data_IF_554077352111
#
_entry.id   IF_554077352111
#
_cell.length_a   1.000
_cell.length_b   1.000
_cell.length_c   1.000
_cell.angle_alpha   90.00
_cell.angle_beta   90.00
_cell.angle_gamma   90.00
#
_symmetry.space_group_name_H-M   'P 1'
#
loop_
_entity.id
_entity.type
_entity.pdbx_description
1 polymer ?
#
# COMPACT_ATOMS: atom_id res chain seq x y z
N UNK A 1 -26.27 28.18 -87.13
CA UNK A 1 -25.49 29.34 -86.59
C UNK A 1 -25.98 29.67 -84.92
N UNK A 2 -25.70 29.01 -83.83
CA UNK A 2 -25.52 29.03 -82.59
C UNK A 2 -24.50 28.87 -81.42
N UNK A 3 -23.97 29.48 -81.16
CA UNK A 3 -23.08 29.13 -79.87
C UNK A 3 -23.68 29.33 -78.31
N UNK A 4 -23.51 27.95 -77.90
CA UNK A 4 -23.67 28.02 -76.12
C UNK A 4 -22.37 27.68 -75.73
N UNK A 5 -22.50 29.07 -74.80
CA UNK A 5 -21.31 29.50 -73.42
C UNK A 5 -21.63 28.52 -72.61
N UNK A 6 -20.78 27.77 -72.09
CA UNK A 6 -21.35 26.99 -70.99
C UNK A 6 -20.16 27.76 -69.78
N UNK A 7 -20.89 27.95 -69.26
CA UNK A 7 -20.41 28.44 -68.15
C UNK A 7 -20.05 27.46 -66.95
N UNK A 8 -18.54 27.39 -66.16
CA UNK A 8 -18.12 26.65 -65.36
C UNK A 8 -17.65 27.28 -63.92
N UNK A 9 -18.62 26.87 -63.32
CA UNK A 9 -18.40 27.87 -62.31
C UNK A 9 -17.45 26.59 -61.32
N UNK A 10 -16.33 27.10 -61.10
CA UNK A 10 -15.39 26.19 -59.89
C UNK A 10 -16.02 26.77 -58.57
N UNK A 11 -16.28 26.14 -57.97
CA UNK A 11 -16.46 25.50 -56.29
C UNK A 11 -15.25 25.51 -55.64
N UNK A 12 -14.86 26.32 -54.68
CA UNK A 12 -13.44 26.09 -53.91
C UNK A 12 -13.59 24.51 -53.28
N UNK A 13 -12.40 23.92 -53.18
CA UNK A 13 -12.52 22.67 -52.18
C UNK A 13 -12.15 23.43 -50.80
N UNK A 14 -13.22 22.77 -50.10
CA UNK A 14 -13.11 23.29 -48.62
C UNK A 14 -11.81 21.95 -48.15
N UNK A 15 -10.79 22.78 -47.65
CA UNK A 15 -9.85 21.37 -47.31
C UNK A 15 -10.31 21.02 -45.59
N UNK A 16 -10.57 19.72 -45.08
CA UNK A 16 -10.80 19.39 -43.81
C UNK A 16 -9.55 19.54 -42.79
N UNK A 17 -9.91 20.56 -41.74
CA UNK A 17 -8.78 20.78 -40.47
C UNK A 17 -8.94 20.13 -39.72
N UNK A 18 -9.01 18.72 -40.03
CA UNK A 18 -8.77 17.46 -39.18
C UNK A 18 -7.51 16.79 -38.04
N UNK A 19 -6.80 17.65 -38.10
CA UNK A 19 -5.69 17.81 -37.65
C UNK A 19 -5.32 18.76 -36.41
N UNK A 20 -6.01 19.57 -36.20
CA UNK A 20 -6.35 20.12 -34.46
C UNK A 20 -6.69 19.51 -33.79
N UNK A 21 -7.97 18.46 -33.74
CA UNK A 21 -9.03 17.80 -33.07
C UNK A 21 -7.92 16.43 -32.63
N UNK A 22 -7.16 15.43 -33.15
CA UNK A 22 -6.30 14.94 -32.64
C UNK A 22 -5.24 15.44 -31.89
N UNK A 23 -4.69 16.29 -32.06
CA UNK A 23 -3.61 16.74 -30.83
C UNK A 23 -4.11 17.34 -29.47
N UNK A 24 -5.48 18.07 -29.76
CA UNK A 24 -6.39 18.18 -28.60
C UNK A 24 -6.23 16.71 -27.62
N UNK A 25 -7.03 15.97 -28.44
CA UNK A 25 -7.45 14.48 -27.46
C UNK A 25 -5.83 13.97 -27.15
N UNK A 26 -5.08 13.85 -27.85
CA UNK A 26 -3.72 13.53 -27.03
C UNK A 26 -3.56 13.91 -26.16
N UNK A 27 -2.98 15.65 -25.96
CA UNK A 27 -2.48 15.78 -24.93
C UNK A 27 -3.40 15.79 -23.92
N UNK A 28 -5.04 15.52 -24.12
CA UNK A 28 -5.86 15.44 -22.93
C UNK A 28 -5.91 13.94 -22.12
N UNK A 29 -5.46 13.18 -22.85
CA UNK A 29 -5.44 11.28 -22.87
C UNK A 29 -3.51 11.54 -21.95
N UNK A 30 -2.70 12.37 -22.15
CA UNK A 30 -1.55 12.23 -21.35
C UNK A 30 -1.20 13.28 -20.46
N UNK A 31 -2.33 14.16 -19.55
CA UNK A 31 -2.94 14.79 -18.37
C UNK A 31 -3.52 14.14 -18.06
N UNK A 32 -4.33 13.15 -17.89
CA UNK A 32 -4.75 12.04 -17.17
C UNK A 32 -4.46 11.28 -16.98
N UNK A 33 -2.98 10.92 -17.44
CA UNK A 33 -2.27 9.82 -16.85
C UNK A 33 -1.65 10.30 -15.98
N UNK A 34 -0.75 11.46 -16.11
CA UNK A 34 -0.18 12.10 -15.15
C UNK A 34 -1.00 12.08 -14.03
N UNK A 35 -1.90 13.03 -13.96
CA UNK A 35 -2.53 13.11 -12.85
C UNK A 35 -2.59 11.55 -11.95
N UNK A 36 -3.01 10.90 -13.02
CA UNK A 36 -3.34 9.28 -12.19
C UNK A 36 -2.26 8.76 -11.27
N UNK A 37 -1.27 9.40 -11.98
CA UNK A 37 0.62 9.00 -11.17
C UNK A 37 0.66 9.66 -10.26
N UNK A 38 0.37 11.07 -9.95
CA UNK A 38 0.65 12.17 -8.90
C UNK A 38 0.10 11.43 -7.77
N UNK A 39 -1.06 10.48 -7.47
CA UNK A 39 -1.94 10.05 -6.92
C UNK A 39 -0.96 9.09 -5.85
N UNK A 40 0.05 8.37 -6.35
CA UNK A 40 0.94 7.20 -5.70
C UNK A 40 1.87 7.86 -5.52
N UNK A 41 2.32 9.47 -5.60
CA UNK A 41 4.27 9.72 -5.06
C UNK A 41 3.90 9.77 -3.35
N UNK A 42 4.84 8.76 -2.67
CA UNK A 42 4.94 8.88 -1.30
C UNK A 42 5.23 11.02 -0.80
N UNK A 43 4.29 11.17 0.20
CA UNK A 43 4.15 12.95 0.23
C UNK A 43 5.93 12.80 0.54
N UNK A 44 6.62 14.04 -0.07
CA UNK A 44 8.00 14.35 0.38
C UNK A 44 8.59 14.51 1.34
N UNK A 45 8.23 14.75 2.57
CA UNK A 45 8.02 15.10 3.93
C UNK A 45 7.59 14.28 4.66
N UNK A 46 8.31 13.65 5.41
CA UNK A 46 7.95 12.40 6.78
C UNK A 46 6.82 13.02 7.75
N UNK A 47 6.81 11.81 8.01
CA UNK A 47 5.70 12.15 9.09
C UNK A 47 5.64 12.60 10.84
N UNK A 48 5.23 13.85 11.15
CA UNK A 48 5.41 14.56 12.26
C UNK A 48 5.10 13.46 13.48
N UNK A 49 5.92 13.03 13.97
CA UNK A 49 5.93 11.55 15.19
C UNK A 49 5.61 12.64 16.45
N UNK A 50 4.48 12.41 16.83
CA UNK A 50 4.37 12.86 18.46
C UNK A 50 4.43 11.96 19.20
N UNK A 51 4.34 10.74 18.90
CA UNK A 51 4.40 9.84 19.74
C UNK A 51 5.46 8.39 19.31
N UNK A 52 6.64 8.49 20.06
CA UNK A 52 7.90 7.22 19.67
C UNK A 52 8.14 6.43 20.23
N UNK A 53 6.78 6.07 21.61
CA UNK A 53 7.06 4.80 22.15
C UNK A 53 6.70 3.44 21.49
N UNK A 54 6.11 3.12 20.28
CA UNK A 54 5.65 2.14 19.53
C UNK A 54 7.42 2.28 18.53
N UNK A 55 7.84 2.95 18.04
CA UNK A 55 8.59 2.98 17.13
C UNK A 55 10.05 2.56 17.27
N UNK A 56 10.50 1.20 17.85
CA UNK A 56 11.25 0.39 18.62
C UNK A 56 11.09 -1.04 18.12
N UNK A 57 12.39 -1.69 18.02
CA UNK A 57 12.50 -2.96 17.77
C UNK A 57 11.81 -3.75 18.96
N UNK A 58 11.39 -4.77 18.47
CA UNK A 58 10.74 -6.19 19.47
C UNK A 58 11.63 -6.14 20.33
N UNK A 59 11.36 -7.03 21.51
CA UNK A 59 12.76 -7.64 22.20
C UNK A 59 13.46 -8.89 21.57
N UNK A 60 14.96 -8.20 22.03
CA UNK A 60 15.81 -9.39 21.33
C UNK A 60 16.18 -8.82 19.78
N UNK A 61 15.70 -7.87 19.16
CA UNK A 61 15.89 -7.49 17.63
C UNK A 61 16.57 -5.86 18.42
N UNK A 62 17.99 -5.95 17.17
CA UNK A 62 18.95 -4.33 17.72
C UNK A 62 17.96 -3.83 16.35
N UNK A 63 17.82 -3.97 15.21
CA UNK A 63 17.08 -3.60 14.09
C UNK A 63 15.19 -4.11 13.61
N UNK A 64 14.31 -3.02 13.61
CA UNK A 64 13.11 -3.76 12.76
C UNK A 64 13.05 -3.28 11.92
N UNK A 65 11.69 -3.21 11.01
CA UNK A 65 11.27 -2.80 10.42
C UNK A 65 9.70 -2.40 10.81
N UNK A 66 9.32 -1.33 10.95
CA UNK A 66 7.69 -1.23 11.54
C UNK A 66 6.85 -0.55 9.93
N UNK A 67 5.78 -1.06 10.18
CA UNK A 67 4.91 -0.51 8.85
C UNK A 67 3.84 -0.84 9.53
N UNK A 68 3.12 0.22 9.36
CA UNK A 68 1.31 0.62 9.39
C UNK A 68 0.92 0.83 8.15
N UNK A 69 0.28 -0.44 7.61
CA UNK A 69 -0.29 -0.53 6.94
C UNK A 69 -1.98 -0.55 6.44
N UNK A 70 -2.09 -0.52 5.27
CA UNK A 70 -4.29 -0.45 5.15
C UNK A 70 -3.99 -1.64 3.44
N UNK A 71 -4.89 -2.74 4.14
CA UNK A 71 -5.01 -4.00 3.19
C UNK A 71 -5.84 -3.50 1.66
N UNK A 72 -6.16 -2.50 1.95
CA UNK A 72 -7.06 -1.65 0.80
C UNK A 72 -6.30 -1.05 0.27
N UNK A 73 -5.15 -0.44 0.50
CA UNK A 73 -4.38 0.80 -0.02
C UNK A 73 -3.46 -0.26 -0.96
N UNK A 74 -3.47 0.58 -1.87
CA UNK A 74 -2.53 -0.09 -3.46
C UNK A 74 -1.18 0.18 -3.22
N UNK A 75 -0.78 1.84 -2.28
CA UNK A 75 0.42 1.63 -2.04
C UNK A 75 1.45 0.39 -1.13
N UNK A 76 0.67 0.23 -0.42
CA UNK A 76 0.85 -0.63 1.05
C UNK A 76 1.12 -2.32 0.08
N UNK A 77 0.11 -2.50 -1.04
CA UNK A 77 0.20 -3.61 -1.52
C UNK A 77 1.68 -3.77 -2.53
N UNK A 78 2.05 -2.58 -3.04
CA UNK A 78 3.32 -2.33 -3.71
C UNK A 78 4.32 -2.36 -2.94
N UNK A 79 4.56 -2.10 -1.50
CA UNK A 79 5.70 -1.78 -0.62
C UNK A 79 6.06 -3.17 -0.34
N UNK A 80 4.74 -4.40 -0.21
CA UNK A 80 4.41 -5.24 0.86
C UNK A 80 5.89 -6.52 0.17
N UNK A 81 5.93 -6.46 -0.79
CA UNK A 81 7.35 -7.42 -1.47
C UNK A 81 8.87 -7.00 -1.51
N UNK A 82 9.05 -5.55 -1.22
CA UNK A 82 10.07 -4.92 -1.11
C UNK A 82 10.66 -5.16 0.53
N UNK A 83 9.58 -4.95 1.33
CA UNK A 83 9.70 -4.95 3.18
C UNK A 83 9.66 -6.34 3.31
N UNK A 84 9.21 -7.16 2.76
CA UNK A 84 9.61 -8.63 3.08
C UNK A 84 10.91 -9.41 2.27
N UNK A 85 11.44 -9.00 1.29
CA UNK A 85 12.60 -9.11 0.81
C UNK A 85 14.06 -8.77 1.94
N UNK A 86 13.39 -7.03 2.23
CA UNK A 86 14.29 -6.44 3.00
C UNK A 86 14.58 -7.50 4.40
N UNK A 87 13.11 -7.29 4.82
CA UNK A 87 13.28 -8.42 6.39
C UNK A 87 14.40 -9.68 6.34
N UNK A 88 13.56 -10.40 5.19
CA UNK A 88 14.32 -12.09 4.69
C UNK A 88 16.06 -11.98 4.70
N UNK A 89 16.39 -10.59 4.20
CA UNK A 89 17.85 -10.09 3.66
C UNK A 89 18.93 -10.37 4.38
N UNK A 90 18.05 -9.20 5.79
CA UNK A 90 18.71 -8.84 7.19
C UNK A 90 18.57 -9.69 7.99
N UNK A 91 17.83 -10.60 8.25
CA UNK A 91 17.43 -11.07 9.20
C UNK A 91 16.66 -10.23 10.14
N UNK A 92 16.00 -9.73 9.77
CA UNK A 92 15.45 -8.34 11.07
C UNK A 92 13.61 -8.67 10.65
N UNK A 93 13.28 -8.33 11.94
CA UNK A 93 11.18 -8.17 12.33
C UNK A 93 10.77 -6.86 11.47
N UNK A 94 9.94 -7.61 10.53
CA UNK A 94 9.03 -6.70 9.65
C UNK A 94 7.41 -6.35 10.86
N UNK A 95 7.41 -6.06 11.72
CA UNK A 95 6.29 -4.97 12.44
C UNK A 95 5.32 -4.48 11.90
N UNK A 96 4.00 -5.11 10.85
CA UNK A 96 3.41 -4.64 11.13
C UNK A 96 2.05 -4.31 11.87
N UNK A 97 1.88 -2.63 11.93
CA UNK A 97 0.72 -2.34 12.44
C UNK A 97 -0.66 -2.40 11.79
N UNK A 98 -2.43 -2.82 11.72
CA UNK A 98 -3.17 -2.60 10.99
C UNK A 98 -3.77 -0.86 11.29
N UNK A 99 -3.81 0.03 10.12
CA UNK A 99 -3.96 1.17 10.17
C UNK A 99 -5.36 1.64 8.58
N UNK A 100 -6.47 0.59 9.22
CA UNK A 100 -7.37 0.49 7.98
C UNK A 100 -7.90 1.88 7.97
N UNK A 101 -8.03 2.90 6.72
CA UNK A 101 -8.28 4.15 6.34
C UNK A 101 -9.82 4.09 6.33
N UNK A 102 -10.32 5.06 6.57
CA UNK A 102 -11.84 5.44 6.93
C UNK A 102 -12.27 5.02 5.95
N UNK A 103 -12.15 5.36 4.34
CA UNK A 103 -12.03 5.67 2.98
C UNK A 103 -12.99 4.13 2.29
N UNK A 104 -11.90 3.13 3.26
CA UNK A 104 -11.67 1.43 2.46
C UNK A 104 -12.52 0.84 3.52
N UNK A 105 -13.12 0.17 2.60
CA UNK A 105 -14.76 -0.16 3.48
C UNK A 105 -14.17 -2.17 3.76
N UNK A 106 -13.00 -2.57 3.34
CA UNK A 106 -13.35 -4.14 3.51
C UNK A 106 -11.29 -4.41 4.35
N UNK A 107 -11.06 -3.36 4.24
CA UNK A 107 -9.58 -3.14 5.18
C UNK A 107 -9.51 -3.83 6.31
N UNK A 108 -10.68 -2.99 7.54
CA UNK A 108 -10.25 -3.32 8.61
C UNK A 108 -11.05 -5.11 8.28
N UNK A 109 -11.66 -5.24 7.57
CA UNK A 109 -12.36 -6.96 7.96
C UNK A 109 -11.22 -7.50 7.81
N UNK A 110 -10.37 -7.42 6.44
CA UNK A 110 -9.24 -8.26 6.18
C UNK A 110 -7.97 -7.90 7.65
N UNK A 111 -7.67 -7.47 7.97
CA UNK A 111 -7.02 -7.10 9.31
C UNK A 111 -7.75 -7.96 10.32
N UNK A 112 -8.81 -8.23 10.64
CA UNK A 112 -9.72 -9.11 11.43
C UNK A 112 -9.26 -10.70 11.03
N UNK A 113 -9.73 -10.80 9.92
CA UNK A 113 -9.03 -12.14 9.52
C UNK A 113 -7.74 -12.18 8.98
N UNK A 114 -6.75 -11.68 9.45
CA UNK A 114 -5.27 -12.04 8.87
C UNK A 114 -4.95 -12.38 10.20
N UNK A 115 -5.60 -10.96 11.28
CA UNK A 115 -5.34 -11.71 13.37
C UNK A 115 -5.99 -13.29 13.80
N UNK A 116 -7.04 -13.73 12.95
CA UNK A 116 -7.41 -14.56 13.22
C UNK A 116 -6.98 -16.04 12.46
N UNK A 117 -6.55 -15.92 11.41
CA UNK A 117 -5.07 -16.62 10.91
C UNK A 117 -4.16 -17.21 11.48
N UNK A 118 -3.61 -15.73 12.04
CA UNK A 118 -2.67 -15.95 13.14
C UNK A 118 -3.03 -16.51 14.40
N UNK A 119 -3.93 -16.23 14.73
CA UNK A 119 -4.58 -17.99 15.98
C UNK A 119 -4.25 -19.05 15.45
N UNK A 120 -3.70 -19.70 14.41
CA UNK A 120 -3.64 -21.19 13.81
C UNK A 120 -2.02 -20.86 13.79
N UNK A 121 -1.60 -20.04 13.39
CA UNK A 121 0.06 -19.88 12.98
C UNK A 121 0.37 -18.79 12.20
N UNK A 122 1.36 -18.00 12.96
CA UNK A 122 2.02 -16.83 12.67
C UNK A 122 1.82 -17.13 11.07
N UNK A 123 2.72 -18.23 10.49
CA UNK A 123 3.11 -17.91 8.99
C UNK A 123 2.12 -18.05 8.10
N UNK A 124 0.78 -18.91 8.75
CA UNK A 124 -0.63 -18.80 8.36
C UNK A 124 -0.84 -17.05 8.04
N UNK A 125 -1.11 -16.60 8.86
CA UNK A 125 -1.88 -15.31 9.23
C UNK A 125 -0.67 -14.38 8.49
N UNK A 126 0.44 -14.17 8.48
CA UNK A 126 1.78 -13.84 7.40
C UNK A 126 1.33 -13.88 5.37
N UNK A 127 1.06 -15.10 5.56
CA UNK A 127 0.49 -15.70 4.07
C UNK A 127 -0.83 -15.12 3.42
N UNK A 128 -2.12 -15.17 4.33
CA UNK A 128 -2.99 -14.90 4.24
C UNK A 128 -2.79 -13.14 3.75
N UNK A 129 -2.25 -12.21 4.75
CA UNK A 129 -1.90 -10.60 4.84
C UNK A 129 -1.07 -10.79 3.21
N UNK A 130 -0.35 -11.41 3.07
CA UNK A 130 0.71 -11.50 1.32
C UNK A 130 -0.43 -11.88 0.44
N UNK A 131 -0.96 -12.63 0.22
CA UNK A 131 -2.33 -12.96 -0.79
C UNK A 131 -3.57 -11.94 -0.72
N UNK A 132 -3.82 -11.22 0.42
CA UNK A 132 -4.63 -10.26 0.23
C UNK A 132 -4.26 -8.73 -0.83
N UNK A 133 -3.01 -8.67 -0.75
CA UNK A 133 -2.19 -7.84 -1.14
C UNK A 133 -1.93 -7.93 -2.53
N UNK A 134 -1.36 -9.27 -2.98
CA UNK A 134 -1.13 -9.51 -4.05
C UNK A 134 -2.23 -9.75 -5.16
N UNK A 135 -3.40 -10.39 -4.29
CA UNK A 135 -5.07 -10.09 -5.16
C UNK A 135 -5.62 -8.95 -5.11
N UNK A 136 -5.00 -8.33 -4.62
CA UNK A 136 -5.97 -6.71 -4.24
C UNK A 136 -6.80 -6.05 -5.00
N UNK A 137 -6.65 -5.82 -6.28
CA UNK A 137 -7.34 -5.34 -7.72
C UNK A 137 -8.31 -6.50 -7.67
N UNK A 138 -8.48 -7.62 -7.32
CA UNK A 138 -9.30 -8.82 -7.39
C UNK A 138 -10.91 -8.42 -6.26
N UNK A 139 -10.01 -7.78 -4.71
CA UNK A 139 -10.84 -7.68 -4.01
C UNK A 139 -11.28 -6.45 -3.68
N UNK A 140 -12.51 -6.27 -4.46
CA UNK A 140 -13.34 -4.61 -5.06
C UNK A 140 -14.07 -4.74 -3.73
N UNK A 141 -15.15 -5.51 -2.69
CA UNK A 141 -15.99 -5.51 -1.93
C UNK A 141 -15.73 -6.25 -0.48
N UNK A 142 -16.49 -5.68 0.56
CA UNK A 142 -16.42 -6.97 1.51
C UNK A 142 -16.99 -8.77 1.08
N UNK A 143 -17.85 -8.40 0.02
CA UNK A 143 -18.25 -9.63 -0.51
C UNK A 143 -17.36 -10.78 -1.03
N UNK A 144 -16.71 -9.87 -1.86
CA UNK A 144 -15.66 -10.62 -2.10
C UNK A 144 -14.26 -10.75 -1.55
N UNK A 145 -14.11 -10.13 -0.46
CA UNK A 145 -13.35 -10.32 0.48
C UNK A 145 -13.30 -11.61 1.03
N UNK A 146 -15.04 -11.64 1.72
CA UNK A 146 -15.73 -13.08 2.03
C UNK A 146 -15.65 -14.27 1.40
N UNK A 147 -15.30 -14.33 0.06
CA UNK A 147 -15.21 -15.21 -0.65
C UNK A 147 -13.89 -15.48 -0.98
N UNK A 148 -12.67 -14.73 -0.67
CA UNK A 148 -11.45 -14.67 -0.92
C UNK A 148 -11.36 -15.85 -0.01
N UNK A 149 -11.74 -15.17 1.33
CA UNK A 149 -11.16 -15.70 2.56
C UNK A 149 -11.40 -17.32 2.71
N UNK A 150 -12.54 -17.72 2.53
CA UNK A 150 -13.42 -18.58 2.42
C UNK A 150 -12.35 -19.63 1.62
N UNK A 151 -11.91 -19.30 0.61
CA UNK A 151 -11.10 -19.72 -0.33
C UNK A 151 -9.71 -20.28 0.16
N UNK A 152 -8.98 -19.21 0.99
CA UNK A 152 -7.88 -19.29 1.56
C UNK A 152 -7.89 -20.20 2.83
N UNK A 153 -9.06 -20.45 3.11
CA UNK A 153 -8.86 -21.30 4.33
C UNK A 153 -9.25 -22.44 3.87
N UNK A 154 -10.06 -23.20 2.93
CA UNK A 154 -10.75 -24.28 2.12
C UNK A 154 -8.93 -24.76 1.75
N UNK A 155 -8.60 -23.48 0.91
CA UNK A 155 -6.82 -23.82 0.36
C UNK A 155 -5.57 -24.75 1.41
N UNK A 156 -5.70 -23.82 2.15
CA UNK A 156 -5.47 -24.42 4.15
C UNK A 156 -5.71 -25.46 4.59
N UNK A 157 -7.01 -26.27 4.00
CA UNK A 157 -7.20 -27.13 4.78
C UNK A 157 -7.75 -26.43 6.22
N UNK A 158 -8.12 -25.20 6.42
CA UNK A 158 -8.65 -25.06 7.78
C UNK A 158 -9.98 -24.02 7.87
N UNK A 159 -10.79 -24.74 9.02
CA UNK A 159 -12.24 -24.91 8.86
C UNK A 159 -12.57 -23.48 9.47
N UNK A 160 -13.37 -22.80 8.06
CA UNK A 160 -13.51 -21.31 8.64
C UNK A 160 -14.88 -20.96 9.84
N UNK A 161 -14.90 -20.46 11.23
CA UNK A 161 -15.74 -20.62 11.61
C UNK A 161 -17.04 -19.69 10.90
N UNK A 162 -18.21 -19.53 11.55
CA UNK A 162 -19.57 -18.62 11.23
C UNK A 162 -19.14 -17.18 11.45
N UNK A 163 -18.10 -16.98 12.31
CA UNK A 163 -17.73 -15.83 12.42
C UNK A 163 -16.19 -15.83 13.42
N UNK A 164 -15.60 -15.19 12.52
CA UNK A 164 -13.74 -15.15 12.67
C UNK A 164 -13.90 -14.78 14.37
N UNK A 165 -14.42 -13.62 14.73
CA UNK A 165 -14.81 -12.69 15.94
C UNK A 165 -15.72 -12.34 16.17
N UNK A 166 -16.47 -14.00 17.43
CA UNK A 166 -17.36 -13.87 17.83
C UNK A 166 -17.74 -12.48 19.40
N UNK A 167 -16.64 -12.61 20.02
CA UNK A 167 -16.03 -11.94 20.88
C UNK A 167 -15.70 -10.53 20.96
N UNK A 168 -15.23 -9.88 19.83
CA UNK A 168 -14.69 -8.49 19.01
C UNK A 168 -13.48 -8.75 19.54
N UNK A 169 -12.58 -9.60 20.15
CA UNK A 169 -11.19 -9.65 20.58
C UNK A 169 -10.34 -8.80 19.33
N UNK A 170 -10.36 -9.49 18.25
CA UNK A 170 -9.37 -9.22 17.36
C UNK A 170 -9.90 -7.81 16.50
N UNK A 171 -10.98 -7.55 16.45
CA UNK A 171 -11.29 -6.02 16.50
C UNK A 171 -10.59 -4.75 17.13
N UNK A 172 -10.64 -5.08 18.83
CA UNK A 172 -10.36 -4.91 19.18
C UNK A 172 -8.77 -4.32 18.70
N UNK A 173 -8.13 -5.64 18.75
CA UNK A 173 -6.90 -5.57 18.84
C UNK A 173 -6.26 -4.01 17.32
N UNK A 174 -6.74 -4.42 16.10
CA UNK A 174 -6.90 -3.84 15.12
C UNK A 174 -6.95 -2.42 15.36
N UNK A 175 -8.11 -1.84 16.08
CA UNK A 175 -8.33 -0.86 16.75
C UNK A 175 -7.37 -0.32 17.92
N UNK A 176 -6.78 -1.10 18.60
CA UNK A 176 -5.79 -1.04 19.47
C UNK A 176 -4.22 -0.21 18.05
N UNK A 177 -4.15 -0.63 17.58
CA UNK A 177 -3.05 -0.34 16.42
C UNK A 177 -3.57 0.81 15.45
N UNK A 178 -4.87 1.01 15.15
CA UNK A 178 -5.24 1.87 14.39
C UNK A 178 -5.11 3.18 15.57
N UNK A 179 -5.69 3.42 17.17
CA UNK A 179 -5.06 4.51 17.62
C UNK A 179 -4.10 4.16 18.64
N UNK A 180 -3.05 3.63 17.64
CA UNK A 180 -1.50 3.73 17.95
C UNK A 180 -0.88 4.60 17.24
N UNK A 181 -1.26 4.67 15.54
CA UNK A 181 -1.37 4.82 15.01
C UNK A 181 -1.18 6.59 14.55
N UNK A 182 -2.49 6.41 14.88
CA UNK A 182 -3.24 8.23 15.69
C UNK A 182 -2.84 8.88 16.26
N UNK A 183 -1.93 8.88 17.50
CA UNK A 183 -0.85 9.03 18.57
C UNK A 183 0.35 9.25 18.17
N UNK A 184 0.55 8.28 17.10
CA UNK A 184 1.99 8.57 16.78
C UNK A 184 1.96 9.86 15.30
N UNK A 185 0.76 9.89 14.91
CA UNK A 185 1.18 11.18 14.06
C UNK A 185 0.37 10.53 12.71
N UNK A 186 0.07 9.32 12.22
CA UNK A 186 -0.16 8.53 10.59
C UNK A 186 -1.04 9.31 10.05
N UNK A 187 -0.66 9.79 9.25
CA UNK A 187 -1.82 10.56 8.08
C UNK A 187 -2.16 9.48 6.88
N UNK A 188 -1.27 8.93 6.74
CA UNK A 188 -1.01 7.81 5.23
C UNK A 188 -0.68 6.38 5.32
N UNK A 189 -0.73 5.62 4.79
CA UNK A 189 -0.29 3.90 4.48
C UNK A 189 0.46 4.25 2.89
N UNK A 190 1.18 3.21 3.05
CA UNK A 190 2.33 2.91 4.26
C UNK A 190 3.13 3.71 4.79
N UNK A 191 2.86 3.64 5.92
CA UNK A 191 3.86 4.35 6.62
C UNK A 191 5.02 3.83 7.29
N UNK A 192 6.34 3.94 7.07
CA UNK A 192 7.53 2.55 7.04
C UNK A 192 8.33 3.32 7.88
N UNK A 193 9.05 2.59 8.94
CA UNK A 193 10.17 2.70 9.71
C UNK A 193 11.24 1.74 9.34
N UNK A 194 12.79 2.21 9.32
CA UNK A 194 13.42 1.65 10.12
C UNK A 194 13.95 1.96 11.90
N UNK A 195 13.75 1.13 12.28
CA UNK A 195 14.21 1.36 13.93
C UNK A 195 14.98 0.71 14.43
N UNK A 196 16.00 1.49 15.50
CA UNK A 196 16.84 0.48 16.28
C UNK A 196 16.77 0.85 17.57
N UNK A 197 17.33 -0.34 18.27
CA UNK A 197 17.69 -0.35 19.78
C UNK A 197 18.86 0.32 20.25
N UNK A 198 19.10 0.84 20.95
CA UNK A 198 20.36 1.40 21.29
C UNK A 198 21.49 2.03 20.42
N UNK A 199 20.95 2.67 19.69
CA UNK A 199 22.03 3.09 18.38
C UNK A 199 22.67 4.82 18.81
N UNK A 200 23.43 4.58 18.02
CA UNK A 200 24.37 5.78 18.38
C UNK A 200 23.44 7.10 17.24
N UNK A 201 23.03 7.01 16.76
CA UNK A 201 22.14 7.52 15.56
C UNK A 201 20.68 8.20 15.85
N UNK A 202 19.78 8.12 14.97
CA UNK A 202 18.19 8.39 15.22
C UNK A 202 17.44 6.91 15.69
N UNK A 203 17.11 7.12 16.89
CA UNK A 203 16.27 5.47 17.22
C UNK A 203 15.62 4.94 16.07
N UNK A 204 15.25 6.06 14.78
CA UNK A 204 14.08 5.57 13.84
C UNK A 204 14.28 5.99 12.62
N UNK A 205 14.19 6.09 11.75
CA UNK A 205 14.28 7.25 10.45
C UNK A 205 13.01 6.46 9.32
N UNK A 206 12.26 7.18 9.48
CA UNK A 206 11.04 7.66 8.19
C UNK A 206 11.79 6.95 6.74
N UNK A 207 11.10 5.91 5.94
CA UNK A 207 11.33 5.71 5.28
C UNK A 207 10.30 5.96 3.85
N UNK A 208 10.71 7.47 3.80
CA UNK A 208 9.81 8.23 2.45
C UNK A 208 9.91 8.04 1.21
N UNK A 209 11.58 7.67 0.94
CA UNK A 209 12.07 7.41 -0.43
C UNK A 209 12.47 5.91 -0.20
N UNK A 210 11.30 4.66 -0.93
CA UNK A 210 11.85 3.13 -0.35
C UNK A 210 12.95 2.89 -1.50
N UNK A 211 13.25 3.41 -2.12
CA UNK A 211 14.59 3.28 -3.12
C UNK A 211 15.94 3.21 -2.30
N UNK A 212 15.45 3.83 -1.17
CA UNK A 212 16.69 3.87 0.11
C UNK A 212 16.28 2.91 1.43
N UNK A 213 15.55 2.21 1.24
CA UNK A 213 15.20 0.77 2.27
C UNK A 213 16.91 0.47 2.66
N UNK A 214 17.23 -0.56 1.53
CA UNK A 214 18.01 -1.20 2.34
C UNK A 214 19.46 -0.16 2.64
N UNK A 215 19.70 0.73 2.42
CA UNK A 215 20.63 1.76 2.65
C UNK A 215 19.97 2.11 4.10
N UNK A 216 18.86 2.53 4.46
CA UNK A 216 18.66 3.05 5.78
C UNK A 216 18.91 1.96 6.79
N UNK A 217 18.50 0.69 6.13
CA UNK A 217 18.62 -0.66 7.55
C UNK A 217 20.45 -1.38 7.49
N UNK A 218 21.01 -0.77 6.31
CA UNK A 218 22.39 -1.06 6.33
C UNK A 218 23.27 0.12 7.69
N UNK A 219 22.62 1.30 6.80
CA UNK A 219 23.18 2.37 8.41
C UNK A 219 22.64 1.63 9.86
N UNK A 220 21.45 1.46 9.93
CA UNK A 220 21.08 1.01 11.47
C UNK A 220 21.52 0.26 11.76
N UNK A 221 22.08 -0.89 10.95
CA UNK A 221 22.78 -2.29 11.58
C UNK A 221 24.36 -2.00 12.27
N UNK A 222 24.89 -0.63 11.11
CA UNK A 222 26.33 -0.23 11.27
C UNK A 222 26.35 0.76 12.84
N UNK A 223 25.27 1.74 13.08
CA UNK A 223 24.79 2.32 14.40
C UNK A 223 24.39 0.91 15.24
N UNK A 224 24.32 0.15 15.48
CA UNK A 224 24.31 -0.49 16.71
C UNK A 224 25.58 -1.74 16.63
N UNK A 225 26.21 -1.86 15.70
CA UNK A 225 27.46 -2.63 15.61
C UNK A 225 28.28 -1.66 16.78
N UNK A 226 28.82 -0.55 16.74
CA UNK A 226 29.64 0.26 17.40
C UNK A 226 29.72 0.12 18.93
N UNK A 227 29.44 -0.54 19.65
CA UNK A 227 29.80 -0.60 21.13
C UNK A 227 30.95 -1.86 21.44
#
# INVERSE_FOLDING_TARGET
>A
MSHSLALAHRFPALRPRTGLWLGLAAAALLAVAAAAQAQFVPPETGTQVHDASALKPPAGARVAIVEFADYECPDCARANPLLKEAAAKYKIPLVRHDFPLPMHNWSFTAAVNARWFDTKSKALGDEYRDQVFANQISIYSPAILAQFTEKFAADHHVALPFAVDPQGKLAAEVKADYALGQRIGIEHTPTIWVVTANSKGAPFVEVVDRSKLFQLIDQAIADTRSR
#
